data_IF_881613628424
#
_entry.id   IF_881613628424
#
_cell.length_a   1.000
_cell.length_b   1.000
_cell.length_c   1.000
_cell.angle_alpha   90.00
_cell.angle_beta   90.00
_cell.angle_gamma   90.00
#
_symmetry.space_group_name_H-M   'P 1'
#
loop_
_entity.id
_entity.type
_entity.pdbx_description
1 polymer ?
#
# COMPACT_ATOMS: atom_id res chain seq x y z
N UNK A 1 33.46 -7.70 5.36
CA UNK A 1 32.68 -7.89 3.81
C UNK A 1 31.53 -6.63 4.09
N UNK A 2 31.56 -5.67 3.84
CA UNK A 2 30.65 -4.79 3.81
C UNK A 2 29.76 -5.03 2.07
N UNK A 3 28.33 -5.54 3.14
CA UNK A 3 27.48 -5.51 2.03
C UNK A 3 26.76 -4.20 1.59
N UNK A 4 27.18 -3.42 0.26
CA UNK A 4 26.40 -2.12 0.11
C UNK A 4 25.17 -3.01 -1.14
N UNK A 5 23.81 -2.56 0.26
CA UNK A 5 22.84 -2.95 -0.73
C UNK A 5 22.49 -1.08 -1.41
N UNK A 6 22.53 -1.40 -2.55
CA UNK A 6 21.99 -0.20 -3.36
C UNK A 6 20.64 -0.16 -4.04
N UNK A 7 19.97 0.19 -3.04
CA UNK A 7 18.36 0.81 -3.57
C UNK A 7 18.57 1.68 -4.60
N UNK A 8 18.07 1.53 -5.83
CA UNK A 8 17.87 2.19 -6.83
C UNK A 8 16.18 2.47 -6.92
N UNK A 9 15.76 3.43 -6.30
CA UNK A 9 14.04 3.17 -6.68
C UNK A 9 13.95 4.35 -7.58
N UNK A 10 13.61 3.65 -8.88
CA UNK A 10 13.31 4.53 -9.84
C UNK A 10 11.68 5.00 -9.88
N UNK A 11 11.49 6.06 -9.16
CA UNK A 11 10.20 6.70 -9.50
C UNK A 11 9.89 7.24 -10.38
N UNK A 12 8.87 6.61 -11.30
CA UNK A 12 8.21 6.59 -12.43
C UNK A 12 8.37 8.49 -12.91
N UNK A 13 9.13 8.85 -13.82
CA UNK A 13 9.49 10.53 -13.91
C UNK A 13 7.75 11.40 -13.29
N UNK A 14 7.82 12.53 -12.69
CA UNK A 14 6.81 13.31 -12.45
C UNK A 14 6.37 13.41 -14.14
N UNK A 15 4.97 13.06 -14.38
CA UNK A 15 4.42 13.61 -15.87
C UNK A 15 3.33 13.00 -16.61
N UNK A 16 3.42 11.12 -15.99
CA UNK A 16 2.56 9.68 -16.42
C UNK A 16 1.28 10.11 -15.74
N UNK A 17 0.68 11.14 -15.81
CA UNK A 17 -1.07 11.55 -15.33
C UNK A 17 -1.16 10.19 -16.11
N UNK A 18 -1.75 9.36 -16.11
CA UNK A 18 -2.58 8.11 -16.86
C UNK A 18 -3.72 8.82 -16.42
N UNK A 19 -4.09 9.19 -17.78
CA UNK A 19 -6.18 9.63 -17.79
C UNK A 19 -6.87 8.66 -16.80
N UNK A 20 -7.32 9.37 -16.13
CA UNK A 20 -8.47 8.66 -15.20
C UNK A 20 -9.13 7.66 -16.34
N UNK A 21 -8.87 6.24 -16.67
CA UNK A 21 -9.56 5.30 -16.98
C UNK A 21 -11.56 5.75 -16.23
N UNK A 22 -12.27 5.74 -17.52
CA UNK A 22 -13.43 6.49 -17.60
C UNK A 22 -14.46 5.10 -16.45
N UNK A 23 -14.22 5.18 -15.42
CA UNK A 23 -14.53 4.22 -14.44
C UNK A 23 -15.81 4.54 -14.75
N UNK A 24 -16.70 2.91 -15.00
CA UNK A 24 -17.79 3.23 -14.89
C UNK A 24 -18.49 3.11 -13.45
N UNK A 25 -18.94 4.33 -12.74
CA UNK A 25 -19.79 4.55 -11.55
C UNK A 25 -20.47 3.12 -10.58
N UNK A 26 -20.98 2.03 -12.13
CA UNK A 26 -21.75 1.53 -11.54
C UNK A 26 -20.85 -0.07 -11.39
N UNK A 27 -19.55 -0.16 -12.19
CA UNK A 27 -19.13 -1.11 -11.78
C UNK A 27 -18.41 -1.39 -10.58
N UNK A 28 -18.64 -2.55 -10.04
CA UNK A 28 -18.07 -2.82 -8.70
C UNK A 28 -16.19 -3.23 -9.31
N UNK A 29 -15.49 -2.60 -8.39
CA UNK A 29 -14.07 -2.94 -8.61
C UNK A 29 -13.88 -3.54 -6.94
N UNK A 30 -12.48 -4.23 -7.63
CA UNK A 30 -12.01 -5.59 -6.15
C UNK A 30 -10.40 -5.45 -6.18
N UNK A 31 -10.07 -5.39 -5.16
CA UNK A 31 -8.73 -5.73 -4.99
C UNK A 31 -8.42 -6.90 -3.89
N UNK A 32 -7.70 -7.31 -3.67
CA UNK A 32 -7.08 -8.43 -3.42
C UNK A 32 -6.93 -7.80 -1.31
N UNK A 33 -7.44 -9.06 -0.61
CA UNK A 33 -6.79 -9.28 0.67
C UNK A 33 -5.54 -9.32 1.00
N UNK A 34 -5.01 -8.18 2.12
CA UNK A 34 -3.72 -8.67 2.57
C UNK A 34 -3.25 -9.78 3.15
N UNK A 35 -2.32 -10.50 2.99
CA UNK A 35 -1.72 -11.93 3.58
C UNK A 35 -0.33 -12.39 3.82
N UNK A 36 -0.28 -13.24 4.63
CA UNK A 36 0.96 -14.13 4.89
C UNK A 36 0.66 -15.38 3.92
N UNK A 37 2.25 -15.69 3.03
CA UNK A 37 1.89 -16.56 2.51
C UNK A 37 3.21 -17.94 3.07
N UNK A 38 2.86 -18.65 3.49
CA UNK A 38 4.15 -19.77 3.44
C UNK A 38 3.99 -21.13 2.01
N UNK A 39 5.11 -21.58 1.70
CA UNK A 39 5.35 -22.60 1.12
C UNK A 39 4.82 -23.75 1.71
N UNK A 40 3.84 -24.34 1.01
CA UNK A 40 3.63 -25.65 1.39
C UNK A 40 4.22 -27.23 0.45
N UNK A 41 4.35 -27.05 -0.64
CA UNK A 41 5.22 -27.67 -1.74
C UNK A 41 6.06 -27.01 -2.82
N UNK A 42 6.58 -27.54 -3.82
CA UNK A 42 7.36 -27.00 -4.92
C UNK A 42 5.98 -26.34 -5.35
N UNK A 43 4.06 -26.67 -5.36
CA UNK A 43 3.25 -26.11 -6.41
C UNK A 43 2.24 -25.82 -5.22
N UNK A 44 2.42 -25.62 -4.14
CA UNK A 44 1.38 -25.16 -3.64
C UNK A 44 1.85 -24.29 -2.38
N UNK A 45 0.92 -22.90 -2.41
CA UNK A 45 1.03 -22.45 -1.01
C UNK A 45 -0.02 -22.37 0.26
N UNK A 46 0.44 -22.09 1.21
CA UNK A 46 -0.93 -21.36 1.99
C UNK A 46 -0.80 -19.83 2.26
N UNK A 47 -1.69 -19.53 1.87
CA UNK A 47 -2.34 -18.14 2.58
C UNK A 47 -2.88 -17.56 3.18
N UNK A 48 -2.90 -17.21 4.25
CA UNK A 48 -3.42 -16.53 5.67
C UNK A 48 -4.51 -15.28 5.56
N UNK A 49 -5.09 -14.92 5.06
CA UNK A 49 -5.79 -13.06 5.35
C UNK A 49 -5.21 -12.61 6.40
N UNK A 50 -4.77 -11.26 6.14
CA UNK A 50 -4.12 -10.91 7.67
C UNK A 50 -4.75 -10.25 8.35
N UNK A 51 -6.32 -9.97 7.84
CA UNK A 51 -7.31 -9.39 8.58
C UNK A 51 -8.22 -10.54 9.24
N UNK A 52 -8.64 -11.35 8.80
CA UNK A 52 -9.48 -12.44 9.33
C UNK A 52 -8.78 -13.91 9.92
N UNK A 53 -7.62 -13.65 9.71
CA UNK A 53 -7.06 -14.82 9.83
C UNK A 53 -6.90 -15.85 9.40
N UNK A 54 -8.13 -16.04 8.63
CA UNK A 54 -8.09 -17.18 7.48
C UNK A 54 -7.40 -17.72 6.48
N UNK A 55 -7.42 -19.05 6.48
CA UNK A 55 -6.71 -19.80 5.70
C UNK A 55 -6.77 -20.62 4.62
N UNK A 56 -6.00 -20.14 3.74
CA UNK A 56 -5.93 -20.86 2.56
C UNK A 56 -5.53 -21.55 1.82
N UNK A 57 -5.36 -22.93 1.14
CA UNK A 57 -4.68 -23.34 0.10
C UNK A 57 -4.84 -22.54 -1.31
N UNK A 58 -3.82 -22.71 -1.99
CA UNK A 58 -3.73 -22.54 -3.16
C UNK A 58 -2.14 -22.97 -3.87
N UNK A 59 -2.13 -22.67 -5.21
CA UNK A 59 -1.24 -23.06 -6.53
C UNK A 59 -0.64 -21.78 -6.22
N UNK A 60 0.64 -21.80 -6.61
CA UNK A 60 1.70 -20.32 -6.89
C UNK A 60 0.66 -19.83 -8.11
N UNK A 61 0.41 -20.50 -8.80
CA UNK A 61 -0.01 -19.86 -10.16
C UNK A 61 -1.53 -18.99 -9.88
N UNK A 62 -2.49 -19.28 -8.58
CA UNK A 62 -3.44 -18.67 -8.31
C UNK A 62 -3.17 -17.59 -7.53
N UNK A 63 -1.50 -17.91 -6.59
CA UNK A 63 -1.06 -16.74 -5.73
C UNK A 63 -0.97 -15.63 -6.62
N UNK A 64 0.34 -15.81 -7.84
CA UNK A 64 0.60 -14.83 -9.06
C UNK A 64 -0.76 -13.94 -9.43
N UNK A 65 -1.71 -14.63 -9.54
CA UNK A 65 -3.29 -13.98 -10.25
C UNK A 65 -3.35 -12.83 -9.35
N UNK A 66 -4.02 -13.44 -7.77
CA UNK A 66 -3.84 -12.91 -6.84
C UNK A 66 -3.11 -11.46 -6.57
N UNK A 67 -1.82 -11.67 -6.64
CA UNK A 67 -0.86 -10.76 -6.54
C UNK A 67 -1.18 -9.64 -7.49
N UNK A 68 -1.67 -9.85 -8.58
CA UNK A 68 -2.01 -8.97 -9.81
C UNK A 68 -3.21 -8.02 -9.43
N UNK A 69 -4.03 -8.32 -8.23
CA UNK A 69 -5.18 -8.09 -8.07
C UNK A 69 -4.89 -6.95 -7.50
N UNK A 70 -3.99 -6.40 -6.35
CA UNK A 70 -3.77 -5.27 -5.75
C UNK A 70 -4.48 -3.97 -5.42
N UNK A 71 -4.44 -3.79 -7.05
CA UNK A 71 -5.34 -2.21 -6.94
C UNK A 71 -6.99 -2.51 -7.37
N UNK A 72 -7.37 -1.32 -6.62
CA UNK A 72 -9.31 -1.79 -7.35
C UNK A 72 -9.44 -1.35 -8.84
N UNK A 73 -10.24 -2.68 -9.60
CA UNK A 73 -10.49 -2.43 -10.55
C UNK A 73 -11.35 -3.73 -11.21
N UNK A 74 -12.25 -3.44 -12.18
CA UNK A 74 -12.92 -4.48 -12.81
C UNK A 74 -12.40 -6.21 -13.12
N UNK A 75 -13.02 -6.73 -12.62
CA UNK A 75 -12.70 -8.54 -13.16
C UNK A 75 -12.65 -8.51 -14.35
N UNK A 76 -13.00 -7.65 -15.15
CA UNK A 76 -12.59 -7.46 -17.09
C UNK A 76 -10.66 -7.25 -17.14
N UNK A 77 -10.35 -6.20 -16.25
CA UNK A 77 -9.24 -5.43 -16.52
C UNK A 77 -8.86 -6.20 -15.72
N UNK A 78 -8.64 -7.28 -14.24
CA UNK A 78 -7.67 -7.73 -13.70
C UNK A 78 -7.66 -9.00 -14.51
N UNK A 79 -8.66 -9.55 -15.35
CA UNK A 79 -8.28 -10.99 -16.08
C UNK A 79 -7.75 -10.65 -17.56
N UNK A 80 -7.84 -9.51 -18.23
CA UNK A 80 -6.77 -8.78 -19.06
C UNK A 80 -5.64 -8.35 -18.51
N UNK A 81 -5.10 -8.32 -17.41
CA UNK A 81 -3.91 -8.20 -16.81
C UNK A 81 -3.06 -8.98 -16.26
N UNK A 82 -3.95 -10.21 -15.84
CA UNK A 82 -3.53 -11.30 -15.62
C UNK A 82 -3.08 -12.63 -17.13
N UNK A 83 -3.97 -12.28 -17.67
CA UNK A 83 -3.89 -13.48 -19.25
C UNK A 83 -2.44 -12.42 -19.70
N UNK A 84 -2.35 -11.20 -19.87
CA UNK A 84 -1.49 -10.72 -20.54
C UNK A 84 0.24 -11.16 -19.35
N UNK A 85 0.29 -10.85 -17.96
CA UNK A 85 1.28 -11.41 -17.58
C UNK A 85 1.72 -12.69 -17.41
N UNK A 86 0.79 -13.22 -16.89
CA UNK A 86 1.11 -15.14 -16.79
C UNK A 86 1.42 -15.52 -17.65
N UNK A 87 2.79 -16.76 -17.83
CA UNK A 87 2.82 -17.35 -18.52
C UNK A 87 2.15 -18.37 -19.02
N UNK A 88 1.08 -19.10 -20.18
CA UNK A 88 0.74 -19.80 -20.32
C UNK A 88 -1.20 -19.93 -20.29
N UNK A 89 -1.57 -18.70 -19.81
CA UNK A 89 -2.79 -18.13 -19.34
C UNK A 89 -2.98 -17.19 -21.04
N UNK A 90 -2.64 -16.74 -21.64
CA UNK A 90 -3.11 -16.26 -23.07
C UNK A 90 -4.02 -16.95 -23.21
N UNK A 91 -5.21 -16.28 -24.12
CA UNK A 91 -6.64 -16.93 -24.57
C UNK A 91 -7.53 -17.39 -23.49
N UNK A 92 -7.18 -17.62 -22.22
CA UNK A 92 -7.70 -17.90 -21.37
C UNK A 92 -8.90 -17.03 -20.00
N UNK A 93 -8.92 -15.81 -21.00
CA UNK A 93 -9.77 -14.44 -19.95
C UNK A 93 -11.07 -15.40 -19.12
N UNK A 94 -11.81 -16.18 -19.86
CA UNK A 94 -13.24 -16.25 -19.49
C UNK A 94 -13.08 -17.31 -18.63
N UNK A 95 -11.39 -18.27 -18.07
CA UNK A 95 -11.44 -19.16 -17.36
C UNK A 95 -10.95 -18.27 -16.00
N UNK A 96 -9.77 -17.59 -16.24
CA UNK A 96 -9.27 -16.51 -15.42
C UNK A 96 -10.48 -15.70 -14.69
N UNK A 97 -11.60 -15.23 -15.34
CA UNK A 97 -12.97 -14.93 -14.35
C UNK A 97 -13.60 -15.32 -13.40
N UNK A 98 -13.70 -16.90 -13.72
CA UNK A 98 -14.08 -18.13 -13.14
C UNK A 98 -13.20 -18.34 -11.83
N UNK A 99 -11.70 -18.47 -12.15
CA UNK A 99 -10.77 -18.50 -10.91
C UNK A 99 -11.13 -17.00 -10.07
N UNK A 100 -11.02 -15.72 -10.44
CA UNK A 100 -11.58 -14.30 -9.82
C UNK A 100 -12.52 -14.65 -9.30
N UNK A 101 -13.84 -15.24 -9.99
CA UNK A 101 -15.33 -15.51 -8.83
C UNK A 101 -15.25 -15.85 -7.94
N UNK A 102 -14.39 -17.26 -7.74
CA UNK A 102 -14.09 -17.94 -7.03
C UNK A 102 -13.53 -17.88 -6.08
N UNK A 103 -12.26 -16.50 -6.33
CA UNK A 103 -11.71 -15.77 -4.95
C UNK A 103 -12.44 -14.84 -4.49
N UNK A 104 -13.53 -14.10 -4.96
CA UNK A 104 -14.27 -13.26 -4.24
C UNK A 104 -14.87 -14.36 -3.32
N UNK A 105 -15.55 -15.36 -3.87
CA UNK A 105 -16.40 -16.36 -2.96
C UNK A 105 -15.83 -17.12 -1.81
N UNK A 106 -14.60 -17.28 -1.70
CA UNK A 106 -13.77 -17.01 -0.61
C UNK A 106 -13.25 -15.63 0.23
N UNK A 107 -13.61 -14.61 -0.08
CA UNK A 107 -13.19 -13.38 0.38
C UNK A 107 -11.58 -13.48 0.43
N UNK A 108 -10.96 -13.57 -0.75
CA UNK A 108 -9.71 -12.86 -1.31
C UNK A 108 -9.34 -11.81 -1.63
N UNK A 109 -10.70 -11.69 -2.87
CA UNK A 109 -10.98 -10.71 -3.62
C UNK A 109 -12.01 -9.81 -2.43
N UNK A 110 -12.14 -8.63 -2.39
CA UNK A 110 -12.82 -7.73 -2.14
C UNK A 110 -13.14 -6.36 -2.71
N UNK A 111 -14.58 -6.05 -2.53
CA UNK A 111 -15.09 -5.00 -3.40
C UNK A 111 -15.11 -3.68 -2.73
N UNK A 112 -14.96 -2.71 -3.44
CA UNK A 112 -14.75 -1.19 -3.16
C UNK A 112 -15.55 -0.65 -2.30
N UNK A 113 -17.06 -0.98 -2.59
CA UNK A 113 -17.78 -0.64 -1.20
C UNK A 113 -17.69 -1.50 0.17
N UNK A 114 -17.18 -3.14 -0.50
CA UNK A 114 -17.19 -3.70 1.17
C UNK A 114 -15.84 -3.32 2.06
N UNK A 115 -14.74 -2.69 1.06
CA UNK A 115 -13.98 -1.89 1.67
C UNK A 115 -13.99 -0.63 3.05
N UNK A 116 -14.73 0.31 1.75
CA UNK A 116 -15.38 0.99 2.29
C UNK A 116 -16.10 1.37 3.10
N UNK A 117 -17.09 0.11 3.44
CA UNK A 117 -18.23 0.02 4.47
C UNK A 117 -17.38 -0.65 5.60
N UNK A 118 -15.92 -1.27 5.74
CA UNK A 118 -15.31 -1.54 6.74
C UNK A 118 -14.78 -1.00 7.10
N UNK A 119 -13.72 0.32 6.67
CA UNK A 119 -13.57 1.10 6.96
C UNK A 119 -14.33 2.10 8.01
N UNK A 120 -15.21 2.59 7.36
CA UNK A 120 -16.48 3.40 7.86
C UNK A 120 -17.09 2.55 9.62
N UNK A 121 -17.22 1.43 9.30
CA UNK A 121 -17.61 0.28 10.67
C UNK A 121 -16.80 -0.09 11.80
N UNK A 122 -15.34 0.27 10.96
CA UNK A 122 -14.33 -0.11 11.82
C UNK A 122 -14.48 0.23 13.48
N UNK A 123 -14.46 -0.74 14.29
CA UNK A 123 -14.44 -0.14 16.07
C UNK A 123 -13.48 1.10 15.93
N UNK A 124 -13.97 1.84 16.38
CA UNK A 124 -13.09 2.97 17.29
C UNK A 124 -11.56 2.00 17.81
N UNK A 125 -10.80 1.86 16.65
CA UNK A 125 -9.80 1.08 18.03
C UNK A 125 -9.46 2.62 19.43
N UNK A 126 -9.11 1.42 20.45
CA UNK A 126 -9.24 1.98 21.40
C UNK A 126 -8.08 3.27 21.27
N UNK A 127 -8.59 4.28 21.63
CA UNK A 127 -7.34 5.67 21.45
C UNK A 127 -6.03 4.98 21.77
N UNK A 128 -5.16 3.98 21.02
CA UNK A 128 -3.49 4.15 21.44
C UNK A 128 -3.26 5.47 20.94
N UNK A 129 -3.06 6.13 22.22
CA UNK A 129 -2.48 7.40 22.60
C UNK A 129 -1.66 7.59 21.81
N UNK A 130 -1.25 8.23 20.91
CA UNK A 130 -0.11 8.32 19.48
C UNK A 130 0.62 9.29 20.12
N UNK A 131 1.62 9.49 21.51
CA UNK A 131 2.13 10.35 21.75
C UNK A 131 3.25 10.51 21.13
N UNK A 132 3.83 9.94 20.63
CA UNK A 132 5.22 10.65 19.43
C UNK A 132 5.02 9.89 18.03
N UNK A 133 5.49 10.84 17.34
CA UNK A 133 6.17 10.49 15.51
C UNK A 133 7.39 10.66 15.23
N UNK A 134 8.08 9.71 14.86
CA UNK A 134 9.38 9.58 14.42
C UNK A 134 9.37 9.79 13.05
N UNK A 135 10.39 10.95 12.85
CA UNK A 135 11.05 11.55 11.46
C UNK A 135 12.05 11.27 10.95
N UNK A 136 12.53 10.62 9.71
CA UNK A 136 13.44 10.56 9.46
C UNK A 136 13.55 11.28 7.92
N UNK A 137 14.68 12.64 8.52
CA UNK A 137 15.36 13.39 7.25
C UNK A 137 16.66 12.75 6.72
N UNK A 138 16.91 12.71 5.59
CA UNK A 138 18.14 13.05 5.38
C UNK A 138 18.35 13.84 3.81
N UNK A 139 19.24 15.32 3.99
CA UNK A 139 19.39 15.50 3.31
C UNK A 139 18.10 16.41 2.37
N UNK A 140 17.13 16.53 2.74
CA UNK A 140 15.46 17.13 2.30
C UNK A 140 15.18 18.36 3.21
N UNK A 141 16.20 19.62 3.38
CA UNK A 141 15.51 20.27 3.87
C UNK A 141 14.12 20.66 4.08
N UNK A 142 13.62 21.54 2.92
CA UNK A 142 12.55 21.61 2.19
C UNK A 142 11.38 20.76 2.40
N UNK A 143 11.74 19.87 2.33
CA UNK A 143 10.47 18.53 2.55
C UNK A 143 9.93 18.11 3.68
N UNK A 144 11.19 18.68 4.80
CA UNK A 144 11.24 18.53 5.97
C UNK A 144 9.72 19.58 6.42
N UNK A 145 10.70 21.01 6.22
CA UNK A 145 9.93 22.18 6.47
C UNK A 145 8.39 21.98 6.26
N UNK A 146 8.11 21.31 5.05
CA UNK A 146 6.54 21.11 4.78
C UNK A 146 5.88 20.09 5.29
N UNK A 147 6.45 19.21 5.97
CA UNK A 147 6.20 17.93 6.33
C UNK A 147 6.15 18.62 7.93
N UNK A 148 6.63 19.43 8.88
CA UNK A 148 6.26 19.94 9.90
C UNK A 148 5.40 21.46 9.96
N UNK A 149 5.20 21.93 8.72
CA UNK A 149 4.31 22.81 9.07
C UNK A 149 2.51 22.41 8.86
N UNK A 150 2.86 21.21 7.91
CA UNK A 150 1.42 20.13 7.87
C UNK A 150 1.05 19.83 9.21
N UNK A 151 2.11 19.08 10.04
CA UNK A 151 1.89 18.46 11.20
C UNK A 151 1.45 19.70 12.21
N UNK A 152 2.10 20.76 12.51
CA UNK A 152 1.66 21.95 13.16
C UNK A 152 0.43 22.17 12.70
N UNK A 153 -0.04 22.53 11.63
CA UNK A 153 -1.68 22.82 11.55
C UNK A 153 -2.50 21.31 11.82
N UNK A 154 -2.13 20.44 11.67
CA UNK A 154 -2.65 19.46 12.35
C UNK A 154 -2.99 19.39 13.63
N UNK A 155 -2.10 19.56 14.81
CA UNK A 155 -2.15 19.83 16.38
C UNK A 155 -2.69 21.13 16.43
N UNK A 156 -2.80 22.21 15.55
CA UNK A 156 -3.47 23.32 16.20
C UNK A 156 -4.77 23.07 15.60
N UNK A 157 -5.26 22.24 14.72
CA UNK A 157 -6.74 21.74 14.81
C UNK A 157 -7.18 20.81 15.82
N UNK A 158 -6.17 19.73 16.26
CA UNK A 158 -6.93 18.19 16.58
C UNK A 158 -6.55 18.46 18.00
N UNK A 159 -5.62 19.71 18.84
CA UNK A 159 -4.75 19.33 20.00
C UNK A 159 -4.46 18.42 20.83
N UNK A 160 -3.47 17.34 19.48
CA UNK A 160 -3.35 16.31 20.18
C UNK A 160 -2.03 16.20 21.19
N UNK A 161 -1.15 17.37 21.32
CA UNK A 161 -0.23 17.68 21.85
C UNK A 161 0.85 16.20 22.15
N UNK A 162 1.29 16.10 20.71
CA UNK A 162 2.36 14.76 20.54
C UNK A 162 3.39 15.51 20.12
N UNK A 163 4.60 14.44 20.71
CA UNK A 163 5.75 14.58 20.62
C UNK A 163 6.19 14.43 18.82
N UNK A 164 7.00 15.31 18.63
CA UNK A 164 7.50 14.79 17.29
C UNK A 164 9.52 14.94 17.61
N UNK A 165 9.65 13.76 16.97
CA UNK A 165 11.35 13.30 16.91
C UNK A 165 11.78 13.49 15.53
N UNK A 166 12.82 14.17 15.34
CA UNK A 166 13.24 14.12 14.18
C UNK A 166 14.72 13.75 14.27
N UNK A 167 15.22 12.45 13.44
CA UNK A 167 16.01 11.93 12.97
C UNK A 167 16.96 12.76 11.67
N UNK A 168 18.07 13.70 11.82
CA UNK A 168 18.85 13.97 10.84
C UNK A 168 19.85 12.81 10.37
N UNK A 169 19.47 12.32 9.21
CA UNK A 169 20.73 11.76 8.91
C UNK A 169 21.59 12.18 7.56
N UNK A 170 21.59 13.67 7.83
CA UNK A 170 21.88 14.43 6.59
C UNK A 170 23.74 14.11 6.13
N UNK A 171 24.26 14.05 5.00
CA UNK A 171 25.35 13.74 4.76
C UNK A 171 26.29 15.25 4.66
N UNK A 172 25.42 16.13 4.15
CA UNK A 172 25.12 17.67 4.07
C UNK A 172 25.37 18.19 5.09
N UNK A 173 26.02 19.21 5.57
CA UNK A 173 26.76 20.05 6.99
C UNK A 173 25.48 21.64 6.57
N UNK A 174 25.41 21.87 5.29
CA UNK A 174 24.40 23.23 4.91
C UNK A 174 23.08 22.24 5.06
N UNK A 175 22.53 21.08 4.63
CA UNK A 175 21.35 20.68 5.03
C UNK A 175 21.36 20.42 5.72
N UNK A 176 22.12 19.98 7.18
CA UNK A 176 21.78 19.66 8.73
C UNK A 176 21.39 20.92 9.22
N UNK A 177 22.06 22.14 8.68
CA UNK A 177 22.08 23.12 9.62
C UNK A 177 20.57 23.98 8.97
N UNK A 178 20.39 23.99 7.73
CA UNK A 178 19.00 24.19 7.36
C UNK A 178 17.76 23.11 7.70
N UNK A 179 17.80 21.92 8.14
CA UNK A 179 17.21 21.10 8.87
C UNK A 179 16.50 21.34 10.31
N UNK A 180 18.14 21.99 10.91
CA UNK A 180 17.77 22.28 12.07
C UNK A 180 17.09 23.82 12.43
N UNK A 181 17.30 24.71 11.79
CA UNK A 181 16.66 26.20 11.69
C UNK A 181 14.91 25.99 11.19
N UNK A 182 14.47 25.24 10.72
CA UNK A 182 13.20 24.34 10.30
C UNK A 182 12.71 23.74 11.43
N UNK A 183 13.48 23.33 12.38
CA UNK A 183 12.98 22.19 13.39
C UNK A 183 12.56 23.83 14.39
N UNK A 184 13.57 24.89 14.58
CA UNK A 184 13.49 25.65 15.51
C UNK A 184 12.06 26.95 15.46
N UNK A 185 11.80 26.63 14.00
CA UNK A 185 10.97 27.74 13.58
C UNK A 185 9.50 27.03 13.83
N UNK A 186 9.42 25.84 14.45
CA UNK A 186 8.09 24.64 15.19
C UNK A 186 8.30 24.09 16.07
N UNK A 187 9.18 24.64 17.12
CA UNK A 187 9.51 24.40 18.62
C UNK A 187 8.48 25.29 19.35
#
# INVERSE_FOLDING_TARGET
>A
METTLNYQINYPAQGAFRPALAIDPNASLFASEDGLVASLSSQECIFQVKRSGETHVMTFQVLQALDQCREFRSLDEHAARIESTIAGLAGKREDIKRVLDSLIQRGLLVSDSVFVERLTNAPARSPADLRGIFIRACDRPEQLARLLASLSDYERRHRAGRRYIVLDDSSLPAHANEQRDALREFA
#
